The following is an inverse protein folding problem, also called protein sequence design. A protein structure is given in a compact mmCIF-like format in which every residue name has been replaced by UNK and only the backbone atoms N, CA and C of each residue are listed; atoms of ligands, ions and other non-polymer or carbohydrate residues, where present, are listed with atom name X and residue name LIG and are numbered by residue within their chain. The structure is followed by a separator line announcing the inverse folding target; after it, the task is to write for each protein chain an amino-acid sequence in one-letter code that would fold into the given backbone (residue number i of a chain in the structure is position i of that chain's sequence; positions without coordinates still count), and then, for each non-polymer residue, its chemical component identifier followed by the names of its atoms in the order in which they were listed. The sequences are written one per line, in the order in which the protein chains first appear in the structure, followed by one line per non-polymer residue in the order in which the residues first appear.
data_IF_951535423962
#
_entry.id   IF_951535423962
#
_cell.length_a   1.000
_cell.length_b   1.000
_cell.length_c   1.000
_cell.angle_alpha   90.00
_cell.angle_beta   90.00
_cell.angle_gamma   90.00
#
_symmetry.space_group_name_H-M   'P 1'
#
loop_
_entity.id
_entity.type
_entity.pdbx_description
1 polymer ?
#
# COMPACT_ATOMS: atom_id res chain seq x y z
N UNK A 1 -4.72 7.31 15.49
CA UNK A 1 -4.60 8.09 14.72
C UNK A 1 -5.20 9.69 15.14
N UNK A 2 -4.59 10.29 14.32
CA UNK A 2 -4.61 11.95 14.86
C UNK A 2 -5.37 12.74 13.40
N UNK A 3 -5.04 12.01 12.71
CA UNK A 3 -5.74 12.44 10.97
C UNK A 3 -6.05 11.46 10.34
N UNK A 4 -7.46 11.84 9.33
CA UNK A 4 -7.11 10.62 8.29
C UNK A 4 -7.91 11.33 7.34
N UNK A 5 -7.34 11.36 6.11
CA UNK A 5 -7.83 11.59 4.97
C UNK A 5 -8.45 10.94 3.58
N UNK A 6 -9.69 10.92 3.05
CA UNK A 6 -10.03 9.74 1.85
C UNK A 6 -10.45 10.75 0.82
N UNK A 7 -9.83 10.08 -0.29
CA UNK A 7 -9.74 11.17 -1.71
C UNK A 7 -11.00 10.40 -2.38
N UNK A 8 -11.75 10.59 -2.83
CA UNK A 8 -12.05 10.03 -4.34
C UNK A 8 -10.70 9.97 -5.78
N UNK A 9 -10.50 8.69 -6.36
CA UNK A 9 -9.42 8.59 -7.04
C UNK A 9 -9.82 8.77 -8.52
N UNK A 10 -11.24 9.04 -8.70
CA UNK A 10 -11.77 9.41 -10.05
C UNK A 10 -11.94 10.82 -10.19
N UNK A 11 -12.65 11.43 -8.94
CA UNK A 11 -12.46 12.90 -8.30
C UNK A 11 -11.84 13.55 -7.58
N UNK A 12 -10.22 13.91 -7.58
CA UNK A 12 -9.76 14.57 -6.63
C UNK A 12 -10.31 16.19 -5.97
N UNK A 13 -11.61 16.69 -6.37
CA UNK A 13 -11.89 17.17 -5.68
C UNK A 13 -12.81 16.92 -4.48
N UNK A 14 -13.33 15.84 -4.39
CA UNK A 14 -13.85 15.21 -3.27
C UNK A 14 -12.60 14.65 -2.17
N UNK A 15 -12.27 15.21 -1.15
CA UNK A 15 -11.41 15.08 -0.31
C UNK A 15 -11.73 15.69 1.50
N UNK A 16 -11.33 14.54 1.63
CA UNK A 16 -12.60 14.22 3.06
C UNK A 16 -11.28 14.18 3.93
N UNK A 17 -10.95 15.46 5.24
CA UNK A 17 -9.66 15.15 6.09
C UNK A 17 -10.88 15.12 7.52
N UNK A 18 -10.53 13.98 8.01
CA UNK A 18 -10.90 13.90 9.59
C UNK A 18 -9.68 14.40 10.49
N UNK A 19 -9.81 15.35 11.38
CA UNK A 19 -8.60 15.61 12.22
C UNK A 19 -9.28 14.84 13.74
N UNK A 20 -8.85 14.68 14.51
CA UNK A 20 -9.25 14.09 16.01
C UNK A 20 -8.60 14.26 16.99
N UNK A 21 -9.02 14.49 18.26
CA UNK A 21 -8.41 14.53 19.65
C UNK A 21 -7.79 13.12 19.80
N UNK A 22 -6.40 12.89 20.24
CA UNK A 22 -6.23 11.40 20.85
C UNK A 22 -7.11 11.48 22.20
N UNK A 23 -7.08 10.13 22.60
CA UNK A 23 -7.76 9.61 23.72
C UNK A 23 -7.04 10.67 24.95
N UNK A 24 -7.39 10.88 26.12
CA UNK A 24 -7.08 11.37 27.36
C UNK A 24 -5.73 10.24 27.93
N UNK A 25 -5.61 9.05 27.60
CA UNK A 25 -4.77 8.25 28.34
C UNK A 25 -3.75 7.90 28.10
N UNK A 26 -3.23 8.50 26.04
CA UNK A 26 -2.29 8.19 25.68
C UNK A 26 -1.77 9.46 24.98
N UNK A 27 -0.56 9.20 25.01
CA UNK A 27 0.42 9.80 25.01
C UNK A 27 1.03 9.33 23.66
N UNK A 28 0.76 10.88 22.98
CA UNK A 28 1.52 10.04 21.56
C UNK A 28 3.26 10.20 21.44
N UNK A 29 3.65 9.60 21.14
CA UNK A 29 5.68 9.15 20.65
C UNK A 29 5.93 10.22 20.33
N UNK A 30 6.86 10.84 21.28
CA UNK A 30 7.61 11.95 20.53
C UNK A 30 7.85 12.22 19.04
N UNK A 31 8.74 10.94 18.36
CA UNK A 31 9.03 10.90 17.03
C UNK A 31 7.51 11.35 16.14
N UNK A 32 6.11 10.93 16.40
CA UNK A 32 5.56 11.25 16.15
C UNK A 32 5.40 12.49 16.06
N UNK A 33 4.98 13.03 17.08
CA UNK A 33 4.80 14.34 17.18
C UNK A 33 5.77 15.18 16.40
N UNK A 34 7.03 15.43 16.19
CA UNK A 34 8.06 15.72 15.61
C UNK A 34 7.54 15.79 14.17
N UNK A 35 7.56 14.71 13.90
CA UNK A 35 7.33 14.17 12.19
C UNK A 35 5.91 14.58 11.54
N UNK A 36 4.53 14.44 12.24
CA UNK A 36 3.74 14.74 11.80
C UNK A 36 3.99 16.73 12.07
N UNK A 37 4.03 16.81 12.69
CA UNK A 37 4.62 19.15 13.23
C UNK A 37 3.34 18.97 14.21
N UNK A 38 2.75 18.26 15.11
CA UNK A 38 1.26 17.94 15.71
C UNK A 38 1.40 18.66 17.11
N UNK A 39 1.01 19.90 17.12
CA UNK A 39 0.64 20.22 18.53
C UNK A 39 -0.34 19.55 19.14
N UNK A 40 -0.50 18.26 19.85
CA UNK A 40 -0.99 17.30 21.04
C UNK A 40 -2.29 17.82 21.87
N UNK A 41 -1.69 19.37 22.29
CA UNK A 41 -2.18 19.91 23.00
C UNK A 41 -3.48 20.77 22.47
N UNK A 42 -2.96 21.59 21.33
CA UNK A 42 -3.94 21.85 20.63
C UNK A 42 -5.19 20.89 20.00
N UNK A 43 -4.78 19.65 19.63
CA UNK A 43 -5.68 18.90 19.74
C UNK A 43 -6.81 18.19 20.32
N UNK A 44 -6.57 18.21 21.59
CA UNK A 44 -7.44 17.78 22.47
C UNK A 44 -8.49 18.92 22.75
N UNK A 45 -8.43 19.78 22.09
CA UNK A 45 -9.62 21.33 22.86
C UNK A 45 -10.14 21.60 21.61
N UNK A 46 -9.63 21.18 19.92
CA UNK A 46 -9.80 22.00 18.89
C UNK A 46 -10.53 20.82 17.93
N UNK A 47 -10.53 19.49 18.47
CA UNK A 47 -11.33 18.47 17.42
C UNK A 47 -11.99 17.52 18.59
N UNK A 48 -12.83 16.64 17.72
CA UNK A 48 -13.78 15.89 17.96
C UNK A 48 -13.15 14.18 18.46
N UNK A 49 -13.62 13.92 19.13
CA UNK A 49 -12.71 12.42 19.82
C UNK A 49 -13.01 11.23 18.79
N UNK A 50 -12.30 10.49 18.49
CA UNK A 50 -12.36 9.17 17.72
C UNK A 50 -13.68 8.76 17.17
N UNK A 51 -14.18 8.43 18.71
CA UNK A 51 -15.71 8.12 18.49
C UNK A 51 -16.72 8.40 18.32
N UNK A 52 -16.65 9.85 18.25
CA UNK A 52 -17.79 10.96 17.45
C UNK A 52 -17.79 11.00 16.17
N UNK A 53 -16.30 10.94 15.75
CA UNK A 53 -15.87 11.36 14.18
C UNK A 53 -15.97 9.93 13.23
N UNK A 54 -16.26 8.86 13.98
CA UNK A 54 -15.84 7.29 13.28
C UNK A 54 -17.35 7.35 12.34
N UNK A 55 -18.48 7.10 13.12
CA UNK A 55 -19.51 7.37 11.81
C UNK A 55 -19.37 8.04 10.43
N UNK A 56 -18.63 9.11 10.45
CA UNK A 56 -18.56 10.13 8.94
C UNK A 56 -17.12 9.07 8.39
N UNK A 57 -16.39 9.10 9.21
CA UNK A 57 -15.59 8.31 8.57
C UNK A 57 -15.48 6.86 7.63
N UNK A 58 -16.64 6.03 8.70
CA UNK A 58 -16.84 5.22 7.93
C UNK A 58 -18.02 5.01 7.04
N UNK A 59 -18.64 5.94 7.09
CA UNK A 59 -20.07 6.22 5.91
C UNK A 59 -19.15 6.71 4.47
N UNK A 60 -18.00 7.23 4.66
CA UNK A 60 -17.17 7.64 3.66
C UNK A 60 -16.14 6.22 3.08
N UNK A 61 -15.51 5.45 3.90
CA UNK A 61 -14.53 4.62 3.68
C UNK A 61 -15.73 3.05 2.83
N UNK A 62 -16.91 3.42 3.10
CA UNK A 62 -18.01 2.33 2.89
C UNK A 62 -18.68 2.88 1.68
N UNK A 63 -18.39 3.90 1.57
CA UNK A 63 -18.98 4.26 -0.04
C UNK A 63 -18.36 3.67 -1.16
N UNK A 64 -17.26 3.73 -0.95
CA UNK A 64 -16.32 2.90 -2.21
C UNK A 64 -16.08 1.27 -2.18
N UNK A 65 -16.23 0.56 -3.75
CA UNK A 65 -15.79 -0.76 -3.63
C UNK A 65 -14.46 -1.22 -3.81
N UNK A 66 -13.64 -0.09 -3.91
CA UNK A 66 -11.97 -0.42 -4.07
C UNK A 66 -11.41 0.65 -2.95
N UNK A 67 -10.73 0.38 -2.07
CA UNK A 67 -10.03 1.04 -1.43
C UNK A 67 -8.37 1.18 -1.56
N UNK A 68 -7.77 2.72 -1.68
CA UNK A 68 -6.72 2.34 -1.59
C UNK A 68 -5.74 2.68 -0.47
N UNK A 69 -4.59 2.46 -0.47
CA UNK A 69 -4.09 3.09 1.20
C UNK A 69 -2.18 2.81 0.58
N UNK A 70 -1.39 3.64 0.90
CA UNK A 70 0.42 2.98 0.79
C UNK A 70 0.75 2.78 1.87
N UNK A 71 1.04 1.54 1.75
CA UNK A 71 1.79 0.58 2.79
C UNK A 71 0.62 0.13 3.67
N UNK A 72 -0.80 -0.41 2.94
CA UNK A 72 -1.67 -0.78 3.66
C UNK A 72 -1.32 -1.60 5.12
N UNK A 73 -0.88 -2.18 5.22
CA UNK A 73 -0.15 -2.90 6.25
C UNK A 73 -0.21 -1.67 7.76
N UNK A 74 -0.11 -0.70 7.80
CA UNK A 74 0.42 0.07 8.95
C UNK A 74 -0.95 0.28 9.03
N UNK A 75 -2.13 0.95 7.85
CA UNK A 75 -3.21 2.11 8.11
C UNK A 75 -3.70 0.82 8.73
N UNK A 76 -3.73 -0.42 8.18
CA UNK A 76 -4.62 -1.62 8.69
C UNK A 76 -4.72 -1.79 10.05
N UNK A 77 -3.63 -1.76 10.42
CA UNK A 77 -3.15 -1.98 12.13
C UNK A 77 -4.09 -0.98 12.90
N UNK A 78 -3.83 0.39 12.55
CA UNK A 78 -4.34 1.74 13.60
C UNK A 78 -6.27 1.79 12.62
N UNK A 79 -6.41 1.48 11.77
CA UNK A 79 -8.01 1.10 11.79
C UNK A 79 -8.66 0.08 12.28
N UNK A 80 -8.04 -1.33 12.43
CA UNK A 80 -8.74 -2.22 13.12
C UNK A 80 -8.90 -1.90 14.47
N UNK A 81 -7.65 -1.01 15.15
CA UNK A 81 -7.97 -0.87 16.53
C UNK A 81 -8.16 0.14 16.95
N UNK A 82 -8.42 1.30 16.35
CA UNK A 82 -9.56 2.45 16.05
C UNK A 82 -11.16 1.62 15.95
N UNK A 83 -11.72 0.57 15.24
CA UNK A 83 -12.34 -0.03 15.13
C UNK A 83 -12.78 -0.37 16.77
N UNK A 84 -12.24 -1.05 16.80
CA UNK A 84 -12.18 -1.93 18.12
C UNK A 84 -12.23 -1.11 19.54
N UNK A 85 -11.84 0.47 19.50
CA UNK A 85 -11.66 0.88 20.39
C UNK A 85 -13.10 2.04 20.44
N UNK A 86 -13.55 1.93 19.39
CA UNK A 86 -15.04 2.53 19.32
C UNK A 86 -16.32 1.59 19.61
N UNK A 87 -15.87 0.62 19.87
CA UNK A 87 -17.57 -0.50 19.77
C UNK A 87 -17.54 -1.38 18.67
N UNK A 88 -16.69 -1.08 17.50
CA UNK A 88 -17.04 -1.28 16.12
C UNK A 88 -16.15 -2.82 15.72
N UNK A 89 -16.85 -3.64 14.69
CA UNK A 89 -16.22 -4.67 14.76
C UNK A 89 -14.72 -3.77 13.57
N UNK A 90 -13.87 -4.80 13.67
CA UNK A 90 -12.78 -4.87 12.92
C UNK A 90 -12.81 -5.06 11.77
N UNK A 91 -13.95 -5.78 11.38
CA UNK A 91 -14.06 -6.47 10.46
C UNK A 91 -14.87 -5.66 8.89
N UNK A 92 -15.79 -4.70 9.58
CA UNK A 92 -16.84 -3.78 8.78
C UNK A 92 -16.55 -3.61 7.22
N UNK A 93 -15.34 -3.55 6.53
CA UNK A 93 -14.82 -3.45 5.50
C UNK A 93 -13.84 -4.47 4.92
N UNK A 94 -14.27 -5.52 5.46
CA UNK A 94 -13.93 -6.79 4.87
C UNK A 94 -14.26 -7.58 3.39
N UNK A 95 -15.35 -7.00 2.73
CA UNK A 95 -16.05 -6.65 1.40
C UNK A 95 -16.09 -6.01 0.47
N UNK A 96 -15.14 -5.53 1.07
CA UNK A 96 -14.39 -4.28 0.22
C UNK A 96 -13.04 -4.86 -0.49
N UNK A 97 -12.67 -4.34 -1.48
CA UNK A 97 -11.16 -4.56 -2.49
C UNK A 97 -10.32 -3.67 -1.44
N UNK A 98 -9.45 -4.47 -1.04
CA UNK A 98 -8.33 -3.56 -0.39
C UNK A 98 -6.75 -3.25 -1.07
N UNK A 99 -6.36 -2.57 -1.27
CA UNK A 99 -5.10 -2.29 -2.79
C UNK A 99 -4.27 -1.56 -1.74
N UNK A 100 -3.06 -2.33 -1.81
CA UNK A 100 -1.91 -1.43 -1.70
C UNK A 100 -1.00 -0.78 -2.34
N UNK A 101 -0.67 0.30 -2.63
CA UNK A 101 -0.23 1.53 -3.45
C UNK A 101 0.95 0.86 -3.79
N UNK A 102 1.59 0.92 -2.49
CA UNK A 102 2.93 0.53 -2.55
C UNK A 102 3.89 -0.67 -3.34
N UNK A 103 3.53 -1.81 -3.66
CA UNK A 103 3.50 -2.87 -4.21
C UNK A 103 2.94 -2.84 -5.33
N UNK A 104 2.09 -2.22 -5.99
CA UNK A 104 1.38 -2.05 -7.19
C UNK A 104 2.35 -1.14 -8.09
N UNK A 105 2.65 0.11 -6.99
CA UNK A 105 3.31 1.19 -8.17
C UNK A 105 4.71 0.63 -7.86
N UNK A 106 5.57 0.04 -7.16
CA UNK A 106 6.72 -1.00 -7.14
C UNK A 106 6.82 -1.75 -8.74
N UNK A 107 5.62 -2.50 -8.80
CA UNK A 107 5.57 -4.07 -9.96
C UNK A 107 5.53 -3.02 -10.98
N UNK A 108 4.64 -1.66 -10.88
CA UNK A 108 4.71 -0.89 -12.46
C UNK A 108 5.66 -0.44 -12.65
N UNK A 109 6.28 0.24 -12.00
CA UNK A 109 8.06 0.46 -11.95
C UNK A 109 8.90 -0.26 -12.69
N UNK A 110 8.34 -1.73 -12.62
CA UNK A 110 9.36 -2.62 -13.36
C UNK A 110 9.04 -3.21 -14.74
N UNK A 111 7.59 -3.23 -14.75
CA UNK A 111 7.08 -3.63 -16.53
C UNK A 111 7.18 -2.26 -17.17
N UNK A 112 6.72 -0.99 -16.66
CA UNK A 112 6.06 0.30 -17.07
C UNK A 112 7.23 1.30 -16.69
N UNK A 113 8.60 1.00 -17.05
CA UNK A 113 9.91 2.36 -16.13
C UNK A 113 9.59 3.87 -16.85
N UNK A 114 9.25 3.90 -18.00
CA UNK A 114 9.01 5.14 -18.59
C UNK A 114 7.65 5.83 -18.06
N UNK A 115 6.56 5.21 -17.36
CA UNK A 115 5.51 5.21 -17.13
C UNK A 115 6.07 5.44 -15.07
N UNK A 116 6.08 5.05 -14.00
CA UNK A 116 6.90 5.36 -12.91
C UNK A 116 8.18 4.92 -13.04
N UNK A 117 8.89 5.28 -11.99
CA UNK A 117 10.32 5.30 -11.62
C UNK A 117 9.96 5.13 -9.90
N UNK A 118 11.04 4.25 -9.40
CA UNK A 118 11.13 4.25 -7.87
C UNK A 118 12.66 4.66 -7.99
N UNK A 119 13.53 5.69 -6.62
CA UNK A 119 14.20 6.36 -6.94
C UNK A 119 15.17 5.63 -5.96
N UNK A 120 17.00 5.76 -6.55
CA UNK A 120 17.64 4.99 -5.60
C UNK A 120 18.17 6.70 -4.72
N UNK A 121 18.54 6.41 -3.78
CA UNK A 121 18.87 6.54 -2.27
C UNK A 121 20.32 6.25 -2.28
N UNK A 122 21.45 6.94 -1.27
CA UNK A 122 21.97 6.51 -0.73
C UNK A 122 22.03 6.45 0.76
N UNK A 123 22.45 4.92 1.63
CA UNK A 123 21.85 4.71 2.97
C UNK A 123 22.58 3.64 3.84
N UNK A 124 22.29 3.45 4.56
CA UNK A 124 22.13 2.09 5.16
C UNK A 124 21.45 1.00 5.41
N UNK A 125 21.45 0.25 5.48
CA UNK A 125 20.53 -0.86 5.95
C UNK A 125 21.19 -2.42 6.21
N UNK A 126 20.62 -2.66 7.51
CA UNK A 126 21.49 -4.02 7.94
C UNK A 126 22.76 -3.77 8.24
N UNK A 127 23.45 -2.57 8.65
CA UNK A 127 24.60 -2.05 8.47
C UNK A 127 25.50 -1.88 7.45
N UNK A 128 25.34 -2.02 6.58
CA UNK A 128 25.82 -2.06 5.50
C UNK A 128 25.60 -0.71 4.86
N UNK A 129 26.32 0.10 4.24
CA UNK A 129 26.43 1.29 3.47
C UNK A 129 25.96 0.92 1.96
N UNK A 130 25.34 1.79 1.15
CA UNK A 130 25.12 1.33 -0.08
C UNK A 130 23.71 2.38 -1.40
N UNK A 131 23.57 1.95 -2.06
CA UNK A 131 22.24 2.66 -2.82
C UNK A 131 21.39 1.82 -2.73
N UNK A 132 19.94 2.48 -2.56
CA UNK A 132 18.95 1.33 -2.60
C UNK A 132 17.83 1.80 -3.02
N UNK A 133 17.00 1.40 -3.43
CA UNK A 133 15.85 1.46 -3.92
C UNK A 133 14.89 2.28 -2.84
N UNK A 134 14.41 3.58 -3.16
CA UNK A 134 13.36 4.09 -2.04
C UNK A 134 11.81 3.85 -2.04
N UNK A 135 11.28 3.40 -1.12
CA UNK A 135 9.82 3.07 -1.15
C UNK A 135 9.02 4.12 -0.38
N UNK A 136 9.33 4.88 -0.07
CA UNK A 136 8.52 6.26 0.59
C UNK A 136 7.96 7.05 -0.11
N UNK A 137 6.95 7.18 0.11
CA UNK A 137 5.86 7.90 -0.55
C UNK A 137 6.71 9.22 -1.16
N UNK A 138 7.16 10.17 -0.45
CA UNK A 138 7.64 11.33 -0.49
C UNK A 138 8.88 11.37 -1.79
N UNK A 139 9.61 10.28 -1.96
CA UNK A 139 10.92 10.17 -2.76
C UNK A 139 10.28 9.45 -4.06
N UNK A 140 9.15 8.77 -3.88
CA UNK A 140 8.62 8.38 -5.44
C UNK A 140 7.99 9.26 -6.05
N UNK A 141 7.05 10.30 -5.06
CA UNK A 141 6.45 11.15 -5.97
C UNK A 141 7.27 12.06 -6.35
N UNK A 142 8.16 12.72 -5.90
CA UNK A 142 9.59 13.82 -6.87
C UNK A 142 10.06 12.87 -7.48
N UNK A 143 10.36 11.86 -7.72
CA UNK A 143 11.28 11.10 -8.85
C UNK A 143 9.85 11.16 -10.11
N UNK A 144 8.97 11.46 -9.94
CA UNK A 144 7.51 11.37 -10.76
C UNK A 144 7.57 12.44 -11.08
N UNK A 145 7.37 13.31 -10.37
CA UNK A 145 6.78 14.82 -10.45
C UNK A 145 7.56 16.19 -10.11
N UNK A 146 8.10 16.47 -11.05
CA UNK A 146 9.24 17.86 -10.77
C UNK A 146 8.95 18.77 -10.26
N UNK A 147 7.84 19.08 -10.52
CA UNK A 147 6.87 20.36 -10.46
C UNK A 147 6.23 20.87 -9.07
N UNK A 148 6.30 19.80 -8.73
CA UNK A 148 5.24 20.34 -7.57
C UNK A 148 5.88 20.36 -6.06
N UNK A 149 5.79 21.43 -5.73
CA UNK A 149 6.69 21.21 -4.19
C UNK A 149 5.80 22.32 -3.17
N UNK A 150 4.46 21.93 -3.55
CA UNK A 150 3.21 22.45 -2.58
C UNK A 150 2.97 21.65 -1.84
N UNK A 151 3.26 20.43 -1.57
CA UNK A 151 2.85 18.73 -0.87
C UNK A 151 3.96 19.30 0.46
N UNK A 152 2.99 19.29 1.71
CA UNK A 152 3.44 19.02 3.21
C UNK A 152 3.18 17.53 3.93
N UNK A 153 4.64 17.42 3.23
CA UNK A 153 5.04 15.51 3.76
C UNK A 153 4.85 15.34 5.42
N UNK A 154 4.37 13.98 5.40
CA UNK A 154 3.68 13.57 6.65
C UNK A 154 2.30 13.93 7.25
N UNK A 155 1.63 15.24 5.85
CA UNK A 155 0.45 15.07 6.34
C UNK A 155 -0.74 14.45 5.65
N UNK A 156 -1.93 13.63 6.53
CA UNK A 156 -2.47 12.58 6.02
C UNK A 156 -3.13 13.09 4.17
N UNK A 157 -3.86 14.57 4.20
CA UNK A 157 -4.04 15.25 2.71
C UNK A 157 -2.92 14.98 2.01
N UNK A 158 -1.85 15.59 2.06
CA UNK A 158 -0.38 15.56 1.59
C UNK A 158 -0.35 14.07 0.72
N UNK A 159 -0.08 13.15 1.58
CA UNK A 159 0.25 11.88 1.10
C UNK A 159 -1.17 11.25 0.71
N UNK A 160 -2.14 11.47 0.47
CA UNK A 160 -3.01 10.65 -0.20
C UNK A 160 -3.17 11.49 -1.41
N UNK A 161 -3.23 12.85 -1.59
CA UNK A 161 -3.14 13.50 -2.41
C UNK A 161 -2.15 12.69 -3.41
N UNK A 162 -0.69 12.52 -3.16
CA UNK A 162 0.62 12.07 -3.76
C UNK A 162 0.54 10.31 -4.09
N UNK A 163 -0.17 9.90 -3.23
CA UNK A 163 -0.98 8.54 -3.52
C UNK A 163 -2.09 8.47 -5.05
N UNK A 164 -2.76 9.61 -5.11
CA UNK A 164 -3.79 9.21 -5.79
C UNK A 164 -3.17 9.43 -7.11
N UNK A 165 -2.43 10.49 -7.13
CA UNK A 165 -1.47 11.03 -8.67
C UNK A 165 -0.67 10.04 -9.46
N UNK A 166 0.01 9.11 -8.51
CA UNK A 166 1.00 8.24 -8.75
C UNK A 166 0.01 6.97 -9.46
N UNK A 167 -1.24 6.89 -8.71
CA UNK A 167 -1.83 5.98 -9.29
C UNK A 167 -3.09 6.17 -10.46
N UNK A 168 -3.16 7.54 -10.89
CA UNK A 168 -3.32 8.46 -11.60
C UNK A 168 -2.67 8.36 -12.75
N UNK A 169 -1.48 8.70 -12.69
CA UNK A 169 -0.48 8.67 -13.79
C UNK A 169 0.09 7.07 -14.66
N UNK A 170 -0.68 6.12 -13.49
CA UNK A 170 -0.74 4.50 -14.21
C UNK A 170 -1.73 4.26 -14.58
N UNK A 171 -2.99 5.05 -14.08
CA UNK A 171 -4.23 4.81 -14.73
C UNK A 171 -4.11 5.13 -16.15
N UNK A 172 -4.04 6.43 -16.54
CA UNK A 172 -3.32 7.00 -17.96
C UNK A 172 -2.68 6.41 -18.56
N UNK A 173 -1.35 5.97 -18.09
CA UNK A 173 -0.12 5.79 -18.83
C UNK A 173 0.19 4.25 -19.26
N UNK A 174 -0.90 3.20 -18.06
CA UNK A 174 -0.23 1.74 -18.64
C UNK A 174 -1.86 1.18 -18.03
N UNK A 175 -3.12 1.47 -18.86
CA UNK A 175 -4.26 1.30 -18.58
C UNK A 175 -4.13 -0.66 -18.63
N UNK A 176 -4.17 -1.18 -19.07
CA UNK A 176 -3.72 -2.64 -19.52
C UNK A 176 -3.49 -3.13 -17.50
N UNK A 177 -2.39 -2.24 -17.72
CA UNK A 177 -1.73 -2.81 -16.19
C UNK A 177 -2.75 -2.27 -14.69
N UNK A 178 -3.38 -1.18 -15.21
CA UNK A 178 -4.31 -1.01 -13.74
C UNK A 178 -5.77 -1.52 -13.89
N UNK A 179 -5.79 -2.34 -14.88
CA UNK A 179 -7.08 -3.28 -15.13
C UNK A 179 -6.91 -4.31 -14.21
N UNK A 180 -5.27 -4.54 -14.23
CA UNK A 180 -5.33 -5.78 -13.43
C UNK A 180 -5.23 -5.61 -12.07
N UNK A 181 -5.62 -4.65 -11.48
CA UNK A 181 -5.84 -3.84 -10.15
C UNK A 181 -6.65 -4.76 -8.99
N UNK A 182 -7.74 -4.96 -9.97
CA UNK A 182 -8.57 -5.42 -9.03
C UNK A 182 -8.61 -7.38 -8.59
N UNK A 183 -8.25 -7.45 -9.76
CA UNK A 183 -7.76 -8.72 -9.62
C UNK A 183 -6.38 -9.47 -8.93
N UNK A 184 -5.28 -8.36 -9.03
CA UNK A 184 -4.07 -8.94 -8.06
C UNK A 184 -4.34 -8.55 -6.20
N UNK A 185 -5.66 -7.81 -6.15
CA UNK A 185 -6.17 -7.65 -4.51
C UNK A 185 -7.30 -8.67 -4.19
N UNK A 186 -7.90 -8.88 -4.73
CA UNK A 186 -9.28 -10.04 -4.60
C UNK A 186 -8.77 -10.75 -4.14
N UNK A 187 -9.91 -11.27 -3.69
CA UNK A 187 -10.19 -12.58 -2.63
C UNK A 187 -10.08 -13.57 -3.62
N UNK A 188 -10.46 -13.68 -5.28
CA UNK A 188 -10.19 -14.71 -6.44
C UNK A 188 -8.82 -14.50 -7.12
N UNK A 189 -7.81 -14.06 -6.46
CA UNK A 189 -6.64 -13.91 -7.01
C UNK A 189 -6.05 -14.98 -6.74
N UNK A 190 -6.03 -15.97 -5.33
CA UNK A 190 -5.90 -16.96 -5.46
C UNK A 190 -6.51 -18.22 -6.26
N UNK A 191 -7.18 -18.11 -6.26
CA UNK A 191 -8.29 -18.98 -7.07
C UNK A 191 -7.64 -19.40 -8.33
N UNK A 192 -7.38 -17.95 -9.51
CA UNK A 192 -6.61 -17.92 -10.17
C UNK A 192 -5.14 -18.10 -10.63
N UNK A 193 -4.57 -18.32 -9.66
CA UNK A 193 -3.50 -18.83 -9.03
C UNK A 193 -3.09 -20.35 -9.85
N UNK A 194 -4.37 -20.87 -8.36
CA UNK A 194 -4.49 -22.38 -8.47
C UNK A 194 -4.81 -22.91 -9.28
N UNK A 195 -6.00 -22.50 -10.15
CA UNK A 195 -6.21 -23.05 -11.45
C UNK A 195 -5.72 -23.02 -12.80
N UNK A 196 -4.06 -22.56 -12.54
CA UNK A 196 -3.13 -22.01 -13.55
C UNK A 196 -4.08 -21.29 -14.46
N UNK A 197 -4.39 -20.26 -14.04
CA UNK A 197 -4.60 -19.51 -15.03
C UNK A 197 -4.16 -17.98 -14.99
N UNK A 198 -3.17 -17.92 -13.98
CA UNK A 198 -2.58 -17.06 -13.33
C UNK A 198 -1.10 -17.81 -12.53
N UNK A 199 0.19 -16.50 -13.27
CA UNK A 199 1.57 -17.26 -12.74
C UNK A 199 1.56 -16.09 -11.40
N UNK A 200 1.97 -16.73 -10.22
CA UNK A 200 2.25 -15.92 -8.95
C UNK A 200 4.20 -14.81 -9.40
N UNK A 201 3.83 -14.06 -9.47
CA UNK A 201 4.94 -13.21 -9.09
C UNK A 201 5.68 -12.53 -7.72
N UNK A 202 7.00 -13.44 -8.10
CA UNK A 202 8.08 -13.26 -6.70
C UNK A 202 8.20 -12.01 -6.57
N UNK A 203 8.26 -10.63 -5.99
CA UNK A 203 8.83 -9.33 -6.47
C UNK A 203 9.77 -9.19 -5.18
N UNK A 204 11.03 -8.77 -5.53
CA UNK A 204 12.08 -8.40 -4.45
C UNK A 204 12.35 -7.30 -4.77
N UNK A 205 11.78 -6.30 -3.64
CA UNK A 205 11.89 -4.68 -3.40
C UNK A 205 13.20 -3.78 -3.74
N UNK A 206 14.38 -4.47 -3.02
CA UNK A 206 15.81 -4.24 -2.89
C UNK A 206 16.27 -4.34 -4.40
N UNK A 207 15.73 -5.70 -5.25
CA UNK A 207 16.29 -5.99 -6.39
C UNK A 207 15.85 -5.49 -7.68
N UNK A 208 14.33 -5.03 -7.27
CA UNK A 208 13.60 -4.53 -8.42
C UNK A 208 13.98 -5.90 -9.15
N UNK A 209 13.07 -6.97 -9.22
CA UNK A 209 13.50 -8.06 -9.70
C UNK A 209 12.18 -8.95 -9.36
N UNK A 210 11.34 -9.42 -10.33
CA UNK A 210 10.27 -10.59 -10.61
C UNK A 210 10.99 -11.67 -11.28
N UNK A 211 10.22 -12.99 -10.45
CA UNK A 211 10.42 -14.42 -10.84
C UNK A 211 9.09 -14.56 -11.13
N UNK A 212 8.91 -15.40 -12.46
CA UNK A 212 7.53 -15.94 -12.31
C UNK A 212 7.33 -17.39 -11.88
N UNK A 213 6.44 -17.54 -10.69
CA UNK A 213 6.59 -18.97 -9.63
C UNK A 213 5.40 -19.72 -10.30
N UNK A 214 5.56 -20.52 -10.45
CA UNK A 214 4.39 -21.43 -10.43
C UNK A 214 3.57 -22.07 -8.73
N UNK A 215 2.94 -21.91 -8.31
CA UNK A 215 2.87 -22.58 -6.85
C UNK A 215 2.36 -24.20 -7.37
N UNK A 216 2.71 -24.99 -6.34
CA UNK A 216 2.40 -26.54 -6.74
C UNK A 216 2.17 -27.05 -5.33
N UNK A 217 1.82 -26.39 -4.13
CA UNK A 217 1.83 -26.93 -3.40
C UNK A 217 1.21 -25.79 -2.13
N UNK A 218 -0.01 -26.18 -1.38
CA UNK A 218 -0.04 -24.72 -0.35
C UNK A 218 0.27 -25.46 0.73
N UNK A 219 1.31 -24.94 1.54
CA UNK A 219 1.59 -25.09 3.00
C UNK A 219 0.57 -25.25 4.06
N UNK A 220 0.44 -24.06 3.99
CA UNK A 220 -0.92 -23.12 5.13
C UNK A 220 -1.84 -21.74 4.39
N UNK A 221 -2.03 -21.22 5.01
CA UNK A 221 -3.30 -19.99 4.42
C UNK A 221 -1.99 -18.86 3.29
N UNK A 222 -0.61 -18.93 3.58
CA UNK A 222 0.05 -17.80 3.64
C UNK A 222 1.42 -18.48 2.85
N UNK A 223 1.82 -19.64 3.15
CA UNK A 223 2.93 -20.47 2.68
C UNK A 223 2.45 -21.44 1.43
N UNK A 224 3.64 -21.28 0.33
CA UNK A 224 3.60 -21.91 -0.56
C UNK A 224 4.59 -22.71 -1.18
N UNK A 225 4.82 -23.39 -1.57
CA UNK A 225 6.09 -24.27 -2.61
C UNK A 225 5.57 -23.97 -3.53
N UNK A 226 6.63 -23.42 -4.57
CA UNK A 226 6.26 -22.61 -6.09
C UNK A 226 7.26 -22.68 -6.70
N UNK A 227 7.58 -23.52 -7.89
CA UNK A 227 8.44 -23.56 -8.94
C UNK A 227 9.23 -22.50 -9.66
N UNK A 228 10.32 -21.55 -9.59
CA UNK A 228 10.77 -20.52 -10.32
C UNK A 228 10.41 -21.15 -11.74
N UNK A 229 9.66 -20.71 -12.73
CA UNK A 229 9.63 -20.72 -14.11
C UNK A 229 11.34 -20.74 -14.70
N UNK A 230 11.47 -19.39 -14.53
CA UNK A 230 13.24 -19.26 -15.07
C UNK A 230 14.31 -19.57 -14.85
N UNK A 231 14.50 -20.20 -13.78
CA UNK A 231 15.23 -21.39 -13.09
C UNK A 231 15.08 -22.62 -13.71
N UNK A 232 13.45 -23.12 -13.70
CA UNK A 232 13.41 -24.12 -14.62
C UNK A 232 13.44 -24.37 -16.02
N UNK A 233 13.10 -23.13 -16.48
CA UNK A 233 13.64 -23.19 -18.30
C UNK A 233 14.95 -22.86 -19.07
N UNK A 234 15.42 -22.86 -17.67
CA UNK A 234 17.59 -22.48 -17.79
C UNK A 234 17.88 -24.41 -17.38
N UNK A 235 17.42 -25.01 -16.56
CA UNK A 235 18.17 -26.55 -16.86
C UNK A 235 17.09 -27.27 -17.22
N UNK A 236 16.47 -26.85 -18.33
CA UNK A 236 15.55 -27.99 -19.52
C UNK A 236 14.56 -29.04 -18.98
N UNK A 237 13.80 -28.17 -17.82
CA UNK A 237 12.60 -28.69 -16.92
C UNK A 237 13.90 -29.82 -15.55
N UNK A 238 12.23 -30.27 -14.88
CA UNK A 238 12.82 -31.63 -13.82
C UNK A 238 13.30 -32.64 -14.58
N UNK A 239 14.57 -32.51 -14.66
CA UNK A 239 15.75 -33.57 -14.60
C UNK A 239 14.67 -34.86 -13.91
N UNK A 240 14.81 -36.38 -14.87
CA UNK A 240 14.29 -36.91 -14.39
C UNK A 240 15.26 -37.74 -12.93
N UNK A 241 16.08 -37.08 -12.36
CA UNK A 241 17.13 -37.21 -11.30
C UNK A 241 16.83 -37.38 -10.08
N UNK A 242 15.29 -37.24 -9.77
CA UNK A 242 14.64 -37.66 -8.24
C UNK A 242 13.24 -38.57 -8.64
N UNK A 243 13.64 -39.40 -9.63
CA UNK A 243 12.76 -40.54 -8.79
C UNK A 243 13.77 -41.48 -8.36
N UNK A 244 13.97 -41.21 -7.35
CA UNK A 244 14.41 -42.33 -6.30
C UNK A 244 13.78 -42.39 -4.83
#
# INVERSE_FOLDING_TARGET
PHQIAIIDNDNENICNTYNMRLPHYELPGPIALYKTNTNWRKTKEDHPSLYEIMPSILDDLLSYDIIWAYNYSYDKGVLEESLFNTGRSPYLYKDKIVCDAMPFISIASILYPKVIKIPKIEGERRGKKGIYNSHKLENVYKENFTDDDELTWHVAESDIIATSRLLQKIKSEAPEFWDLRTRMFSKFAREDIFSKKAVWIRYYQDKKQMFPMLPVYERDRDNYFSIDLEKYQKVGGLQEKHKK
#
